data_IF_197627965561
#
_entry.id   IF_197627965561
#
_cell.length_a   1.000
_cell.length_b   1.000
_cell.length_c   1.000
_cell.angle_alpha   90.00
_cell.angle_beta   90.00
_cell.angle_gamma   90.00
#
_symmetry.space_group_name_H-M   'P 1'
#
loop_
_entity.id
_entity.type
_entity.pdbx_description
1 polymer ?
#
# COMPACT_ATOMS: atom_id res chain seq x y z
N UNK A 1 -20.69 8.69 5.92
CA UNK A 1 -19.28 8.26 5.33
C UNK A 1 -18.30 8.05 6.10
N UNK A 2 -18.10 6.39 6.32
CA UNK A 2 -16.71 6.18 6.62
C UNK A 2 -15.90 5.96 5.85
N UNK A 3 -14.27 6.99 6.92
CA UNK A 3 -13.20 6.75 6.17
C UNK A 3 -12.83 5.42 6.56
N UNK A 4 -11.62 4.29 5.62
CA UNK A 4 -10.70 3.80 5.78
C UNK A 4 -9.78 3.66 5.66
N UNK A 5 -8.66 2.92 6.29
CA UNK A 5 -7.77 3.40 6.24
C UNK A 5 -6.16 2.31 6.35
N UNK A 6 -5.14 2.45 5.76
CA UNK A 6 -4.76 1.09 5.01
C UNK A 6 -3.06 1.41 5.22
N UNK A 7 -2.44 0.32 5.23
CA UNK A 7 -0.81 0.55 5.22
C UNK A 7 -0.10 -0.84 4.43
N UNK A 8 0.33 -0.17 3.28
CA UNK A 8 0.69 -0.75 2.14
C UNK A 8 2.19 -0.70 1.69
N UNK A 9 3.08 -1.92 2.03
CA UNK A 9 4.58 -1.70 1.72
C UNK A 9 4.35 -2.64 0.57
N UNK A 10 5.26 -2.44 -0.65
CA UNK A 10 5.18 -2.83 -1.40
C UNK A 10 6.80 -3.01 -2.22
N UNK A 11 7.45 -4.14 -3.05
CA UNK A 11 8.61 -3.99 -3.08
C UNK A 11 8.74 -4.26 -5.24
N UNK A 12 9.31 -3.41 -6.16
CA UNK A 12 9.04 -3.95 -7.23
C UNK A 12 10.83 -4.14 -7.60
N UNK A 13 10.20 -5.51 -8.11
CA UNK A 13 11.43 -6.34 -8.81
C UNK A 13 11.59 -6.16 -10.52
N UNK A 14 12.61 -5.99 -10.41
CA UNK A 14 13.05 -6.22 -12.21
C UNK A 14 14.35 -6.21 -12.27
N UNK A 15 14.80 -6.88 -13.26
CA UNK A 15 16.02 -7.59 -13.78
C UNK A 15 17.32 -6.48 -13.65
N UNK A 16 16.82 -5.17 -13.43
CA UNK A 16 17.83 -4.38 -13.24
C UNK A 16 18.04 -3.34 -11.67
N UNK A 17 16.82 -3.29 -11.46
CA UNK A 17 17.13 -2.33 -9.99
C UNK A 17 15.67 -2.77 -8.94
N UNK A 18 16.16 -2.82 -7.82
CA UNK A 18 15.37 -3.68 -6.55
C UNK A 18 14.79 -1.82 -5.90
N UNK A 19 14.13 -2.01 -5.95
CA UNK A 19 13.03 -0.41 -5.28
C UNK A 19 12.42 -1.24 -4.20
N UNK A 20 12.45 -0.44 -2.54
CA UNK A 20 11.12 -0.48 -1.89
C UNK A 20 10.46 1.09 -1.72
N UNK A 21 9.45 0.60 -1.67
CA UNK A 21 8.64 1.76 -1.47
C UNK A 21 7.80 1.65 -0.57
N UNK A 22 7.23 2.08 0.27
CA UNK A 22 5.52 2.94 0.72
C UNK A 22 4.94 3.38 0.97
N UNK A 23 3.61 3.00 0.57
CA UNK A 23 2.80 4.09 0.19
C UNK A 23 1.24 4.21 1.19
N UNK A 24 1.25 4.92 1.74
CA UNK A 24 -0.08 5.05 2.68
C UNK A 24 -1.62 5.40 2.06
N UNK A 25 -2.57 4.47 1.67
CA UNK A 25 -3.59 4.88 0.94
C UNK A 25 -5.04 4.71 1.31
N UNK A 26 -5.55 6.66 1.63
CA UNK A 26 -6.62 6.74 2.21
C UNK A 26 -7.89 6.43 0.80
N UNK A 27 -8.81 6.06 1.06
CA UNK A 27 -9.83 5.70 0.34
C UNK A 27 -11.34 6.19 1.61
N UNK A 28 -11.87 7.25 0.34
CA UNK A 28 -13.46 7.79 0.92
C UNK A 28 -14.08 6.78 -0.20
N UNK A 29 -15.38 6.88 0.25
CA UNK A 29 -16.60 5.77 -0.25
C UNK A 29 -16.70 4.37 -0.81
N UNK A 30 -15.82 3.38 0.91
CA UNK A 30 -15.99 2.03 0.56
C UNK A 30 -16.07 0.88 -0.35
N UNK A 31 -15.25 1.77 -1.50
CA UNK A 31 -14.88 1.25 -2.42
C UNK A 31 -13.80 0.26 -2.24
N UNK A 32 -14.09 -1.22 -2.61
CA UNK A 32 -13.80 -2.79 -2.07
C UNK A 32 -11.80 -2.26 -2.56
N UNK A 33 -11.54 -1.94 -1.47
CA UNK A 33 -9.84 -1.95 -1.60
C UNK A 33 -9.04 -3.35 -1.42
N UNK A 34 -8.55 -4.21 -2.34
CA UNK A 34 -8.18 -5.38 -2.32
C UNK A 34 -6.44 -5.32 -3.18
N UNK A 35 -5.72 -6.19 -2.39
CA UNK A 35 -4.16 -5.97 -2.61
C UNK A 35 -4.13 -6.20 -4.18
N UNK A 36 -5.27 -6.60 -5.17
CA UNK A 36 -5.40 -6.50 -6.65
C UNK A 36 -5.12 -5.50 -7.18
N UNK A 37 -6.44 -4.42 -6.50
CA UNK A 37 -6.65 -3.22 -6.88
C UNK A 37 -5.34 -2.19 -6.51
N UNK A 38 -4.44 -2.49 -5.30
CA UNK A 38 -3.50 -1.51 -4.96
C UNK A 38 -2.08 -2.05 -6.11
N UNK A 39 -1.96 -3.17 -6.08
CA UNK A 39 -0.75 -3.53 -7.09
C UNK A 39 -0.86 -3.48 -8.19
N UNK A 40 -2.26 -2.80 -8.80
CA UNK A 40 -2.40 -2.73 -10.51
C UNK A 40 -2.15 -0.95 -9.96
N UNK A 41 -2.58 -0.18 -9.10
CA UNK A 41 -2.45 1.35 -8.80
C UNK A 41 -1.00 1.45 -8.77
N UNK A 42 -0.02 0.62 -8.05
CA UNK A 42 1.31 0.53 -8.09
C UNK A 42 2.08 0.62 -9.10
N UNK A 43 1.61 -0.64 -9.94
CA UNK A 43 2.13 -0.82 -11.56
C UNK A 43 2.15 0.46 -11.99
N UNK A 44 1.02 1.18 -12.49
CA UNK A 44 0.56 2.07 -13.46
C UNK A 44 0.95 3.72 -12.80
N UNK A 45 0.93 3.28 -11.62
CA UNK A 45 2.09 5.05 -11.31
C UNK A 45 3.07 4.83 -11.47
N UNK A 46 4.02 3.68 -11.42
CA UNK A 46 5.55 3.70 -11.16
C UNK A 46 5.89 3.46 -12.44
N UNK A 47 4.78 3.00 -13.57
CA UNK A 47 5.36 2.47 -14.96
C UNK A 47 5.82 1.18 -15.02
N UNK A 48 5.92 0.26 -14.07
CA UNK A 48 6.19 -0.86 -14.38
C UNK A 48 4.59 -2.13 -14.43
N UNK A 49 5.15 -2.96 -14.98
CA UNK A 49 4.24 -3.70 -15.22
C UNK A 49 3.47 -4.34 -13.40
N UNK A 50 2.36 -5.05 -14.28
CA UNK A 50 1.47 -5.41 -12.45
C UNK A 50 2.33 -6.86 -11.87
N UNK A 51 2.98 -7.90 -12.78
CA UNK A 51 3.82 -9.05 -12.33
C UNK A 51 5.21 -8.33 -11.62
N UNK A 52 5.51 -7.08 -11.86
CA UNK A 52 6.55 -7.06 -10.89
C UNK A 52 6.56 -6.37 -9.58
N UNK A 53 5.04 -5.78 -9.48
CA UNK A 53 4.70 -5.33 -8.02
C UNK A 53 4.25 -6.13 -6.95
N UNK A 54 5.08 -6.64 -6.06
CA UNK A 54 5.04 -7.97 -4.58
C UNK A 54 4.51 -6.97 -4.06
N UNK A 55 3.05 -7.36 -3.33
CA UNK A 55 2.71 -6.66 -1.94
C UNK A 55 2.91 -6.74 -0.69
N UNK A 56 3.87 -6.66 -0.32
CA UNK A 56 4.96 -7.38 1.11
C UNK A 56 3.70 -7.63 2.18
N UNK A 57 3.08 -6.17 2.49
CA UNK A 57 2.24 -6.10 3.66
C UNK A 57 1.05 -5.31 3.44
N UNK A 58 -0.03 -5.36 3.13
CA UNK A 58 -1.48 -5.32 3.63
C UNK A 58 -2.44 -5.07 4.67
N UNK A 59 -2.71 -3.69 5.30
CA UNK A 59 -3.72 -4.10 6.84
C UNK A 59 -4.09 -3.38 6.69
N UNK A 60 -5.04 -3.69 7.26
CA UNK A 60 -6.63 -2.44 7.82
C UNK A 60 -6.75 -1.79 8.94
N UNK A 61 -6.87 -0.45 9.23
CA UNK A 61 -6.96 -0.04 10.28
C UNK A 61 -8.85 0.61 10.47
N UNK A 62 -9.56 0.43 11.70
CA UNK A 62 -10.35 1.43 11.76
C UNK A 62 -10.41 3.21 11.82
N UNK A 63 -9.02 3.70 12.29
CA UNK A 63 -8.98 5.25 12.24
C UNK A 63 -7.65 5.22 11.86
N UNK A 64 -7.17 7.00 11.78
CA UNK A 64 -6.25 7.54 11.86
C UNK A 64 -5.42 7.28 13.03
N UNK A 65 -5.47 7.13 14.05
CA UNK A 65 -4.49 6.96 14.87
C UNK A 65 -4.07 5.84 14.75
N UNK A 66 -4.99 4.57 14.63
CA UNK A 66 -4.45 3.11 14.80
C UNK A 66 -3.29 2.66 13.81
N UNK A 67 -3.59 4.44 12.67
CA UNK A 67 -2.21 4.06 11.77
C UNK A 67 -1.43 4.44 11.69
N UNK A 68 -1.68 5.85 12.55
CA UNK A 68 -0.43 6.83 12.94
C UNK A 68 1.03 5.40 14.11
N UNK A 69 0.01 5.30 14.92
CA UNK A 69 0.65 4.72 15.72
C UNK A 69 1.29 3.45 15.42
N UNK A 70 0.85 2.69 14.38
CA UNK A 70 1.80 1.44 13.34
C UNK A 70 3.02 1.93 13.11
N UNK A 71 2.82 3.44 12.73
CA UNK A 71 3.99 3.97 12.02
C UNK A 71 5.18 4.14 12.83
N UNK A 72 4.78 5.03 14.53
CA UNK A 72 5.72 4.82 15.62
C UNK A 72 6.07 4.38 16.28
N UNK A 73 4.97 3.01 16.12
CA UNK A 73 5.86 1.60 16.78
C UNK A 73 7.19 1.08 15.79
N UNK A 74 7.07 1.60 14.48
CA UNK A 74 8.19 0.80 13.26
C UNK A 74 9.39 1.87 13.36
N UNK A 75 9.40 2.89 14.04
CA UNK A 75 10.92 3.74 13.75
C UNK A 75 11.21 3.39 15.06
N UNK A 76 10.90 3.04 16.53
CA UNK A 76 11.61 2.86 17.43
C UNK A 76 11.97 1.32 17.26
#
# INVERSE_FOLDING_TARGET
>A
MKERYFFISYSIRTDKISGYGNWGYITRDGKFFNKKIVGKSIAEKSGFNEENVVILNFKEFNNESDLNNFFDLKEN
#
